data_IF_231885913877
#
_entry.id   IF_231885913877
#
_cell.length_a   1.000
_cell.length_b   1.000
_cell.length_c   1.000
_cell.angle_alpha   90.00
_cell.angle_beta   90.00
_cell.angle_gamma   90.00
#
_symmetry.space_group_name_H-M   'P 1'
#
loop_
_entity.id
_entity.type
_entity.pdbx_description
1 polymer ?
#
# COMPACT_ATOMS: atom_id res chain seq x y z
N UNK A 1 48.73 15.10 17.44
CA UNK A 1 47.99 15.83 16.69
C UNK A 1 47.22 14.80 15.09
N UNK A 2 48.30 13.21 15.06
CA UNK A 2 47.66 12.92 13.84
C UNK A 2 46.54 11.38 14.15
N UNK A 3 45.87 11.83 15.14
CA UNK A 3 44.84 10.14 15.78
C UNK A 3 43.84 10.79 15.66
N UNK A 4 43.05 12.08 15.74
CA UNK A 4 41.63 13.05 15.77
C UNK A 4 41.19 12.25 14.33
N UNK A 5 42.08 12.45 12.99
CA UNK A 5 41.41 12.11 11.55
C UNK A 5 40.92 10.87 11.82
N UNK A 6 41.45 10.00 12.20
CA UNK A 6 40.85 8.73 11.90
C UNK A 6 39.68 7.95 12.32
N UNK A 7 38.82 8.52 13.41
CA UNK A 7 37.65 8.65 13.62
C UNK A 7 36.53 9.07 13.37
N UNK A 8 36.69 10.09 12.08
CA UNK A 8 36.06 10.32 11.86
C UNK A 8 35.37 10.25 10.21
N UNK A 9 35.71 9.18 9.66
CA UNK A 9 36.09 8.70 8.37
C UNK A 9 34.94 7.24 8.90
N UNK A 10 35.09 6.84 9.82
CA UNK A 10 34.20 5.19 9.95
C UNK A 10 32.97 5.60 10.51
N UNK A 11 32.27 6.51 10.54
CA UNK A 11 31.10 6.78 11.06
C UNK A 11 30.23 7.62 9.82
N UNK A 12 31.00 7.76 8.79
CA UNK A 12 30.14 7.96 7.37
C UNK A 12 29.87 6.69 6.33
N UNK A 13 30.65 5.78 6.38
CA UNK A 13 30.03 4.23 5.76
C UNK A 13 28.81 3.89 6.25
N UNK A 14 27.94 4.24 7.20
CA UNK A 14 26.77 3.59 6.97
C UNK A 14 26.28 3.70 5.71
N UNK A 15 26.31 2.47 4.62
CA UNK A 15 25.73 2.36 3.24
C UNK A 15 24.22 3.11 2.94
N UNK A 16 24.16 4.07 2.63
CA UNK A 16 23.16 4.23 1.97
C UNK A 16 22.43 3.77 1.60
N UNK A 17 21.61 2.75 2.30
CA UNK A 17 20.63 1.97 1.70
C UNK A 17 19.91 3.01 0.07
N UNK A 18 20.37 2.25 -1.01
CA UNK A 18 19.47 2.69 -1.84
C UNK A 18 17.87 2.41 -2.20
N UNK A 19 17.20 3.16 -2.50
CA UNK A 19 15.63 3.39 -2.14
C UNK A 19 15.37 2.77 -3.56
N UNK A 20 14.94 1.44 -3.40
CA UNK A 20 14.50 0.70 -4.52
C UNK A 20 13.04 1.49 -4.93
N UNK A 21 12.95 1.36 -6.69
CA UNK A 21 11.22 1.81 -7.04
C UNK A 21 10.77 0.31 -7.34
N UNK A 22 9.89 -0.30 -6.29
CA UNK A 22 8.74 -1.42 -7.01
C UNK A 22 7.85 -0.99 -7.68
N UNK A 23 7.87 -1.93 -9.30
CA UNK A 23 7.08 -1.41 -9.52
C UNK A 23 5.60 -2.67 -9.35
N UNK A 24 4.69 -2.75 -10.11
CA UNK A 24 3.57 -3.66 -9.88
C UNK A 24 4.07 -5.16 -10.30
N UNK A 25 4.47 -5.00 -11.64
CA UNK A 25 4.92 -6.33 -12.11
C UNK A 25 6.20 -6.81 -11.20
N UNK A 26 6.76 -6.35 -11.46
CA UNK A 26 8.12 -6.87 -10.16
C UNK A 26 7.20 -7.39 -8.80
N UNK A 27 6.35 -7.15 -7.90
CA UNK A 27 6.06 -7.49 -6.67
C UNK A 27 5.11 -8.25 -7.24
N UNK A 28 4.49 -8.41 -8.29
CA UNK A 28 3.73 -9.59 -8.73
C UNK A 28 4.61 -10.81 -9.10
N UNK A 29 6.14 -10.83 -9.01
CA UNK A 29 6.94 -11.64 -9.81
C UNK A 29 7.46 -12.03 -8.30
N UNK A 30 7.81 -11.65 -7.78
CA UNK A 30 8.46 -11.99 -6.55
C UNK A 30 7.15 -12.47 -6.03
N UNK A 31 5.78 -12.29 -5.44
CA UNK A 31 4.32 -13.14 -4.72
C UNK A 31 4.34 -14.60 -5.67
N UNK A 32 4.33 -14.39 -6.99
CA UNK A 32 4.04 -15.72 -7.96
C UNK A 32 5.03 -16.90 -7.58
N UNK A 33 6.08 -16.40 -6.94
CA UNK A 33 7.15 -17.57 -6.44
C UNK A 33 6.95 -18.46 -5.64
N UNK A 34 5.64 -17.77 -4.39
CA UNK A 34 5.80 -18.39 -3.34
C UNK A 34 3.89 -18.19 -2.43
N UNK A 35 3.41 -17.51 -3.29
CA UNK A 35 2.01 -17.80 -2.90
C UNK A 35 0.98 -18.44 -4.12
N UNK A 36 -0.09 -18.81 -3.99
CA UNK A 36 -0.90 -19.38 -4.93
C UNK A 36 -1.65 -18.53 -5.71
N UNK A 37 -1.75 -18.62 -6.70
CA UNK A 37 -2.28 -17.65 -7.70
C UNK A 37 -3.48 -17.08 -7.42
N UNK A 38 -4.30 -17.55 -6.38
CA UNK A 38 -5.36 -16.39 -5.91
C UNK A 38 -5.21 -15.95 -5.15
N UNK A 39 -4.01 -15.72 -4.45
CA UNK A 39 -3.83 -14.66 -3.69
C UNK A 39 -2.96 -13.23 -4.51
N UNK A 40 -2.24 -13.49 -5.76
CA UNK A 40 -1.67 -12.84 -6.67
C UNK A 40 -2.38 -10.96 -6.73
N UNK A 41 -1.60 -10.29 -6.60
CA UNK A 41 -2.57 -8.99 -7.06
C UNK A 41 -3.40 -8.95 -8.58
N UNK A 42 -4.44 -9.31 -8.71
CA UNK A 42 -5.24 -8.79 -9.87
C UNK A 42 -4.22 -7.24 -10.73
N UNK A 43 -3.98 -7.25 -11.86
CA UNK A 43 -3.86 -5.83 -12.68
C UNK A 43 -5.15 -5.91 -13.69
N UNK A 44 -5.59 -4.57 -13.71
CA UNK A 44 -6.00 -4.26 -14.96
C UNK A 44 -5.41 -2.77 -15.22
N UNK A 45 -5.59 -2.20 -16.52
CA UNK A 45 -5.32 -1.10 -17.07
C UNK A 45 -5.79 0.59 -15.90
N UNK A 46 -4.93 0.71 -15.25
CA UNK A 46 -4.53 2.07 -14.23
C UNK A 46 -5.17 1.70 -12.99
N UNK A 47 -5.22 0.41 -12.64
CA UNK A 47 -5.55 -0.11 -11.04
C UNK A 47 -5.16 -1.52 -10.76
N UNK A 48 -4.59 -1.76 -9.78
CA UNK A 48 -3.94 -3.14 -8.78
C UNK A 48 -4.83 -3.44 -7.63
N UNK A 49 -5.47 -4.62 -7.33
CA UNK A 49 -6.11 -4.81 -6.39
C UNK A 49 -5.38 -5.93 -5.77
N UNK A 50 -5.12 -5.96 -4.20
CA UNK A 50 -4.33 -7.17 -3.44
C UNK A 50 -5.94 -7.29 -2.71
N UNK A 51 -6.08 -8.99 -2.84
CA UNK A 51 -7.16 -9.61 -2.33
C UNK A 51 -6.52 -9.60 -0.43
N UNK A 52 -7.16 -10.27 0.16
CA UNK A 52 -6.98 -10.29 1.33
C UNK A 52 -5.11 -11.24 1.45
N UNK A 53 -4.20 -10.71 2.03
CA UNK A 53 -3.67 -11.38 2.30
C UNK A 53 -2.13 -11.51 3.38
N UNK A 54 -2.01 -12.63 3.65
CA UNK A 54 -1.12 -12.21 4.75
C UNK A 54 0.42 -12.21 4.94
N UNK A 55 0.58 -12.95 3.41
CA UNK A 55 2.09 -13.14 3.09
C UNK A 55 2.76 -11.85 2.17
N UNK A 56 1.76 -10.68 1.72
CA UNK A 56 2.41 -9.59 1.32
C UNK A 56 3.54 -8.91 2.17
N UNK A 57 3.31 -9.03 3.25
CA UNK A 57 4.35 -7.97 4.08
C UNK A 57 5.90 -8.74 4.20
N UNK A 58 5.53 -10.55 3.89
CA UNK A 58 7.24 -10.67 4.57
C UNK A 58 7.87 -11.64 2.89
N UNK A 59 6.89 -11.37 2.10
CA UNK A 59 7.35 -11.95 0.59
C UNK A 59 7.77 -10.31 -0.24
N UNK A 60 6.42 -9.70 -0.56
CA UNK A 60 6.72 -8.09 -1.03
C UNK A 60 8.07 -7.41 -1.15
N UNK A 61 8.07 -7.11 0.50
CA UNK A 61 8.62 -6.55 0.71
C UNK A 61 10.25 -6.95 1.65
N UNK A 62 11.26 -7.22 1.21
CA UNK A 62 12.35 -7.63 2.04
C UNK A 62 12.38 -6.13 3.67
N UNK A 63 12.11 -7.31 4.94
CA UNK A 63 11.74 -6.48 6.15
C UNK A 63 13.10 -5.84 5.86
N UNK A 64 13.42 -3.85 6.31
CA UNK A 64 14.01 -3.47 6.19
C UNK A 64 14.79 -2.55 5.06
N UNK A 65 14.12 -2.70 4.18
CA UNK A 65 14.89 -2.07 2.88
C UNK A 65 13.71 -0.95 2.49
N UNK A 66 13.88 0.14 2.12
CA UNK A 66 13.05 1.11 1.85
C UNK A 66 12.63 0.96 0.35
N UNK A 67 11.19 1.20 0.06
CA UNK A 67 10.47 0.67 -1.01
C UNK A 67 10.14 2.22 -1.36
N UNK A 68 10.37 2.47 -2.88
CA UNK A 68 9.34 4.16 -3.52
C UNK A 68 8.48 3.48 -4.48
N UNK A 69 7.01 3.27 -3.93
CA UNK A 69 6.14 2.34 -4.91
C UNK A 69 5.04 3.62 -5.11
N UNK A 70 5.00 3.35 -7.02
CA UNK A 70 4.02 4.27 -7.76
C UNK A 70 2.91 4.36 -7.28
N UNK A 71 2.08 5.30 -7.76
CA UNK A 71 0.70 5.24 -7.71
C UNK A 71 0.29 5.62 -6.07
N UNK A 72 -1.23 5.89 -6.09
CA UNK A 72 -1.75 6.04 -5.09
C UNK A 72 -2.35 4.78 -4.68
N UNK A 73 -2.14 4.67 -3.07
CA UNK A 73 -2.15 3.78 -2.30
C UNK A 73 -3.22 3.75 -1.35
N UNK A 74 -4.54 2.45 -1.45
CA UNK A 74 -5.32 2.75 -0.10
C UNK A 74 -5.40 1.31 0.31
N UNK A 75 -5.32 1.20 1.55
CA UNK A 75 -5.09 -0.17 2.31
C UNK A 75 -5.97 -0.02 3.66
N UNK A 76 -6.25 -1.75 3.86
CA UNK A 76 -7.11 -2.22 5.34
C UNK A 76 -6.01 -2.69 5.79
N UNK A 77 -5.42 -2.98 7.33
CA UNK A 77 -4.87 -3.81 7.94
C UNK A 77 -5.78 -4.19 8.40
N UNK A 78 -6.22 -5.33 8.32
CA UNK A 78 -7.70 -6.39 8.87
C UNK A 78 -6.94 -7.07 9.96
N UNK A 79 -5.86 -7.34 10.28
CA UNK A 79 -5.60 -8.03 11.56
C UNK A 79 -3.98 -7.95 11.87
N UNK A 80 -4.05 -8.15 13.14
CA UNK A 80 -2.44 -8.08 13.44
C UNK A 80 -2.37 -6.37 13.83
N UNK A 81 -0.42 -6.18 13.96
CA UNK A 81 -0.29 -5.08 14.04
C UNK A 81 1.05 -4.92 13.25
N UNK A 82 1.52 -3.84 12.52
CA UNK A 82 2.70 -3.38 12.00
C UNK A 82 3.38 -2.43 12.52
N UNK A 83 4.67 -2.36 12.26
CA UNK A 83 5.96 -1.31 12.31
C UNK A 83 5.93 -0.64 11.30
N UNK A 84 5.59 0.07 10.53
CA UNK A 84 6.21 0.93 9.73
C UNK A 84 6.77 2.63 9.40
N UNK A 85 7.99 2.41 8.67
CA UNK A 85 8.39 3.76 8.46
C UNK A 85 8.09 4.24 7.17
N UNK A 86 6.93 5.67 6.95
CA UNK A 86 7.04 5.63 5.62
C UNK A 86 7.43 7.41 5.60
N UNK A 87 8.18 7.79 4.48
CA UNK A 87 8.16 9.38 4.30
C UNK A 87 9.37 9.91 6.08
N UNK A 88 10.07 8.65 6.56
CA UNK A 88 10.89 8.71 7.29
C UNK A 88 10.55 8.83 8.76
N UNK A 89 8.90 8.97 8.74
CA UNK A 89 8.31 8.71 9.82
C UNK A 89 7.95 7.48 10.16
N UNK A 90 8.04 6.87 11.78
CA UNK A 90 7.76 5.65 12.09
C UNK A 90 6.43 6.08 12.66
N UNK A 91 5.33 4.34 12.57
CA UNK A 91 3.87 4.59 13.01
C UNK A 91 4.51 2.88 12.99
N UNK A 92 3.15 2.88 13.94
CA UNK A 92 3.29 1.84 14.89
C UNK A 92 1.73 1.61 14.92
N UNK A 93 1.23 0.63 14.11
CA UNK A 93 0.13 0.43 13.21
C UNK A 93 -0.53 -0.92 13.85
N UNK A 94 -2.04 -0.67 14.53
CA UNK A 94 -2.64 -2.18 14.71
C UNK A 94 -3.90 -2.14 13.97
N UNK A 95 -4.37 -3.53 13.59
CA UNK A 95 -6.21 -3.47 13.14
C UNK A 95 -7.06 -3.23 14.07
N UNK A 96 -8.19 -2.74 13.45
CA UNK A 96 -8.24 -2.49 12.31
C UNK A 96 -7.95 -1.03 11.60
N UNK A 97 -7.39 -0.90 10.99
CA UNK A 97 -6.70 0.63 10.53
C UNK A 97 -6.87 0.86 8.69
N UNK A 98 -7.16 1.77 8.37
CA UNK A 98 -6.95 2.71 6.73
C UNK A 98 -5.99 2.94 6.76
N UNK A 99 -5.04 2.30 5.85
CA UNK A 99 -4.06 3.37 5.38
C UNK A 99 -3.57 3.86 4.16
N UNK A 100 -3.51 5.13 3.65
CA UNK A 100 -3.27 5.89 2.23
C UNK A 100 -1.69 6.60 2.32
N UNK A 101 -1.44 6.62 1.41
CA UNK A 101 -0.27 6.77 0.70
C UNK A 101 -0.51 7.41 -0.70
N UNK A 102 0.16 8.40 -0.94
CA UNK A 102 0.07 9.06 -1.82
C UNK A 102 1.01 8.37 -2.75
N UNK A 103 1.50 8.75 -4.22
CA UNK A 103 2.27 8.45 -5.18
C UNK A 103 3.47 9.16 -4.81
N UNK A 104 4.60 8.35 -4.84
CA UNK A 104 5.98 8.47 -4.42
C UNK A 104 6.57 8.66 -2.84
N UNK A 105 5.31 8.49 -2.31
CA UNK A 105 6.16 7.65 -0.81
C UNK A 105 6.31 6.54 -0.37
N UNK A 106 7.38 6.68 0.27
CA UNK A 106 8.49 5.75 0.67
C UNK A 106 8.34 5.21 1.91
N UNK A 107 7.95 3.81 1.68
CA UNK A 107 7.94 2.75 2.89
C UNK A 107 8.92 1.82 2.95
N UNK A 108 9.24 1.51 4.39
CA UNK A 108 9.84 0.72 5.45
C UNK A 108 9.11 -0.28 5.38
N UNK A 109 8.99 -1.39 5.70
CA UNK A 109 8.42 -2.24 7.16
C UNK A 109 9.66 -2.71 7.73
N UNK A 110 9.34 -2.27 9.14
CA UNK A 110 10.57 -2.62 10.21
C UNK A 110 9.97 -4.20 10.62
N UNK A 111 8.53 -4.21 11.60
CA UNK A 111 7.56 -5.01 11.88
C UNK A 111 6.29 -5.79 11.71
N UNK A 112 6.17 -7.06 11.78
CA UNK A 112 4.80 -7.58 11.46
C UNK A 112 4.41 -8.38 12.44
N UNK A 113 3.45 -8.54 12.86
CA UNK A 113 2.87 -9.76 14.32
C UNK A 113 2.41 -10.86 13.18
N UNK A 114 2.79 -12.09 13.82
CA UNK A 114 2.22 -13.09 12.79
C UNK A 114 0.42 -13.42 12.04
N UNK A 115 -0.43 -12.29 13.05
CA UNK A 115 -1.79 -12.33 12.81
C UNK A 115 -1.59 -11.04 11.78
N UNK A 116 -0.66 -10.53 11.21
CA UNK A 116 -0.22 -9.35 10.31
C UNK A 116 -1.03 -9.64 8.93
N UNK A 117 -2.53 -8.64 8.68
CA UNK A 117 -3.28 -9.17 7.41
C UNK A 117 -3.66 -8.17 6.67
N UNK A 118 -3.45 -8.21 5.81
CA UNK A 118 -3.88 -6.61 5.07
C UNK A 118 -4.43 -6.56 3.36
N UNK A 119 -4.99 -6.00 2.87
CA UNK A 119 -6.10 -6.08 1.30
C UNK A 119 -5.95 -4.70 1.22
N UNK A 120 -5.59 -4.35 0.03
CA UNK A 120 -5.94 -2.90 -0.82
C UNK A 120 -5.68 -3.11 -2.09
N UNK A 121 -5.57 -1.71 -2.71
CA UNK A 121 -5.48 -1.30 -3.84
C UNK A 121 -4.06 -0.31 -4.01
N UNK A 122 -3.43 -0.32 -5.55
CA UNK A 122 -3.23 0.95 -6.32
C UNK A 122 -3.84 1.27 -7.14
N UNK A 123 -3.88 2.52 -7.08
CA UNK A 123 -4.67 3.33 -8.43
C UNK A 123 -3.38 4.55 -8.92
N UNK A 124 -3.41 4.16 -10.60
CA UNK A 124 -2.66 5.21 -11.05
C UNK A 124 -2.81 6.84 -11.06
N UNK A 125 -1.80 7.80 -11.07
CA UNK A 125 -2.27 9.18 -10.89
C UNK A 125 -3.17 9.55 -12.06
N UNK A 126 -3.20 8.60 -13.37
CA UNK A 126 -3.89 9.48 -14.68
C UNK A 126 -5.58 8.46 -14.49
N UNK A 127 -5.38 7.29 -14.00
CA UNK A 127 -7.13 6.64 -13.62
C UNK A 127 -7.45 7.70 -12.43
N UNK A 128 -6.59 7.68 -11.62
CA UNK A 128 -7.43 9.03 -10.60
C UNK A 128 -7.87 9.51 -10.97
N UNK A 129 -7.61 10.68 -11.68
CA UNK A 129 -7.56 11.86 -12.30
C UNK A 129 -8.56 11.22 -13.24
N UNK A 130 -8.83 10.23 -13.96
CA UNK A 130 -10.01 10.32 -14.57
C UNK A 130 -11.86 9.72 -14.19
N UNK A 131 -11.36 9.02 -12.83
CA UNK A 131 -12.07 8.93 -11.34
C UNK A 131 -12.74 10.25 -11.00
N UNK A 132 -11.86 11.27 -10.75
CA UNK A 132 -12.00 12.42 -10.08
C UNK A 132 -11.90 13.73 -10.77
N UNK A 133 -12.57 13.84 -12.40
CA UNK A 133 -12.50 15.04 -13.26
C UNK A 133 -11.87 16.72 -12.64
N UNK A 134 -12.76 16.63 -11.50
CA UNK A 134 -13.96 18.02 -10.93
C UNK A 134 -13.50 18.25 -9.59
N UNK A 135 -13.88 17.39 -8.65
CA UNK A 135 -13.91 17.41 -7.79
C UNK A 135 -13.08 15.99 -6.45
N UNK A 136 -11.85 16.09 -6.29
CA UNK A 136 -11.07 15.25 -5.34
C UNK A 136 -11.38 15.17 -4.50
N UNK A 137 -11.57 14.50 -3.52
CA UNK A 137 -12.00 14.05 -2.05
C UNK A 137 -11.16 14.59 -1.46
N UNK A 138 -11.14 15.60 -0.52
CA UNK A 138 -10.07 16.05 0.73
C UNK A 138 -8.52 15.40 0.69
N UNK A 139 -8.93 13.99 1.51
CA UNK A 139 -7.60 13.30 1.27
C UNK A 139 -6.77 13.02 0.62
N UNK A 140 -7.36 13.45 -1.08
CA UNK A 140 -6.02 12.77 -2.39
C UNK A 140 -5.80 14.05 -3.04
N UNK A 141 -6.30 15.26 -2.40
CA UNK A 141 -6.14 16.35 -2.95
C UNK A 141 -4.09 16.67 -3.14
N UNK A 142 -3.42 15.25 -3.00
CA UNK A 142 -2.33 15.82 -2.42
C UNK A 142 -1.30 16.47 -1.13
N UNK A 143 -2.16 17.29 -0.07
CA UNK A 143 -1.50 17.67 0.62
C UNK A 143 -1.19 16.92 2.17
N UNK A 144 -2.00 15.89 1.83
CA UNK A 144 -1.71 14.78 2.56
C UNK A 144 -0.51 14.11 2.00
N UNK A 145 0.12 12.97 2.55
CA UNK A 145 1.41 12.39 1.56
C UNK A 145 0.99 10.62 2.55
N UNK A 146 0.34 10.59 3.69
CA UNK A 146 0.34 9.24 4.23
C UNK A 146 -0.89 9.58 5.35
N UNK A 147 -1.45 8.78 5.73
CA UNK A 147 -2.56 8.98 6.69
C UNK A 147 -2.54 7.16 7.47
N UNK A 148 -2.95 7.32 8.66
CA UNK A 148 -3.31 5.70 9.38
C UNK A 148 -4.76 6.17 9.89
N UNK A 149 -5.84 5.65 9.33
CA UNK A 149 -7.02 5.99 10.46
C UNK A 149 -7.31 4.68 11.25
N UNK A 150 -7.67 4.73 12.73
CA UNK A 150 -8.29 3.99 12.92
C UNK A 150 -9.87 3.52 12.91
N UNK A 151 -10.04 2.50 12.87
CA UNK A 151 -11.51 2.28 12.73
C UNK A 151 -12.28 0.97 13.75
N UNK A 152 -13.58 1.62 13.29
CA UNK A 152 -14.53 0.42 14.43
C UNK A 152 -14.52 -1.13 13.68
N UNK A 153 -15.05 -1.92 13.86
CA UNK A 153 -15.26 -3.23 13.28
C UNK A 153 -16.38 -2.92 12.19
N UNK A 154 -17.34 -2.04 12.14
CA UNK A 154 -18.33 -1.64 11.51
C UNK A 154 -17.88 -1.52 9.93
N UNK A 155 -17.19 -0.23 10.26
CA UNK A 155 -16.21 0.92 8.99
C UNK A 155 -15.15 -0.73 8.34
N UNK A 156 -14.70 -1.38 8.90
CA UNK A 156 -13.90 -2.42 8.85
C UNK A 156 -14.79 -3.38 7.63
N UNK A 157 -16.04 -3.74 8.25
CA UNK A 157 -16.74 -4.77 7.27
C UNK A 157 -17.20 -4.13 6.10
N UNK A 158 -17.62 -3.18 5.94
CA UNK A 158 -17.70 -2.27 4.95
C UNK A 158 -16.84 -1.90 3.54
N UNK A 159 -15.62 -1.74 4.31
CA UNK A 159 -14.50 -1.79 3.16
C UNK A 159 -14.26 -3.19 2.75
N UNK A 160 -14.07 -4.01 3.50
CA UNK A 160 -13.56 -5.86 3.24
C UNK A 160 -14.73 -6.27 1.93
N UNK A 161 -16.38 -5.87 2.40
CA UNK A 161 -17.50 -6.25 0.89
C UNK A 161 -17.04 -5.22 -0.24
N UNK A 162 -16.71 -4.08 -0.54
CA UNK A 162 -16.50 -3.11 -1.22
C UNK A 162 -14.86 -3.79 -1.60
N UNK A 163 -13.61 -3.99 -1.16
CA UNK A 163 -12.88 -4.66 -1.87
C UNK A 163 -13.23 -6.14 -2.15
N UNK A 164 -13.44 -6.86 -1.60
CA UNK A 164 -14.33 -8.47 -2.07
C UNK A 164 -15.21 -8.11 -3.67
N UNK A 165 -16.30 -7.18 -3.89
CA UNK A 165 -16.95 -6.67 -4.78
C UNK A 165 -15.78 -6.23 -5.92
N UNK A 166 -15.01 -5.46 -5.84
CA UNK A 166 -14.50 -5.24 -6.77
C UNK A 166 -13.35 -6.10 -7.08
N UNK A 167 -13.04 -7.28 -6.32
CA UNK A 167 -12.06 -8.56 -6.44
C UNK A 167 -12.92 -9.43 -7.80
N UNK A 168 -14.46 -9.72 -7.14
CA UNK A 168 -15.26 -10.25 -8.13
C UNK A 168 -15.45 -9.70 -9.13
N UNK A 169 -15.71 -8.11 -9.22
CA UNK A 169 -16.14 -7.54 -10.70
C UNK A 169 -15.11 -7.93 -11.62
N UNK A 170 -13.59 -7.50 -11.21
CA UNK A 170 -12.46 -8.09 -11.99
C UNK A 170 -11.92 -9.23 -12.67
N UNK A 171 -12.79 -10.74 -11.63
CA UNK A 171 -12.65 -11.26 -12.36
C UNK A 171 -13.62 -12.27 -13.06
N UNK A 172 -14.62 -11.32 -13.27
CA UNK A 172 -15.53 -11.54 -14.71
C UNK A 172 -15.24 -11.23 -15.61
N UNK A 173 -15.14 -12.80 -16.40
CA UNK A 173 -14.85 -12.73 -18.00
C UNK A 173 -15.36 -11.33 -18.97
N UNK A 174 -16.50 -10.77 -18.66
CA UNK A 174 -16.87 -9.52 -18.99
C UNK A 174 -16.18 -8.43 -18.46
N UNK A 175 -15.12 -7.88 -18.09
CA UNK A 175 -14.58 -7.33 -17.18
C UNK A 175 -15.33 -5.41 -17.48
N UNK A 176 -16.31 -5.37 -16.54
CA UNK A 176 -17.05 -4.16 -15.96
C UNK A 176 -16.11 -2.85 -15.47
N UNK A 177 -15.61 -1.86 -16.77
CA UNK A 177 -15.19 -1.28 -15.95
C UNK A 177 -15.93 -0.36 -15.44
N UNK A 178 -16.97 0.43 -15.84
CA UNK A 178 -18.08 1.08 -14.65
C UNK A 178 -18.46 1.00 -13.73
N UNK A 179 -18.46 -0.31 -13.31
CA UNK A 179 -18.80 -0.91 -12.12
C UNK A 179 -17.54 -0.83 -10.92
N UNK A 180 -16.30 -1.21 -11.58
CA UNK A 180 -15.13 -1.23 -10.99
C UNK A 180 -14.63 0.31 -10.56
N UNK A 181 -14.92 0.98 -11.45
CA UNK A 181 -14.81 2.63 -11.10
C UNK A 181 -16.06 3.10 -10.18
N UNK A 182 -17.05 2.45 -10.02
CA UNK A 182 -18.11 3.01 -8.73
C UNK A 182 -17.73 2.54 -7.35
N UNK A 183 -17.49 1.12 -7.54
CA UNK A 183 -16.49 0.77 -6.22
C UNK A 183 -15.08 1.27 -5.84
N UNK A 184 -14.69 1.63 -6.56
CA UNK A 184 -13.14 2.30 -6.49
C UNK A 184 -13.24 4.13 -6.00
N UNK A 185 -14.27 4.46 -6.54
CA UNK A 185 -14.79 5.72 -6.35
C UNK A 185 -16.13 5.88 -4.42
N UNK A 186 -16.31 4.84 -4.34
CA UNK A 186 -17.25 4.35 -3.20
C UNK A 186 -16.05 4.31 -1.74
N UNK A 187 -15.16 3.81 -2.29
CA UNK A 187 -13.73 3.39 -1.15
C UNK A 187 -12.78 4.45 -0.93
N UNK A 188 -12.76 5.48 -2.10
CA UNK A 188 -12.06 6.66 -1.95
C UNK A 188 -12.97 7.71 -0.79
N UNK A 189 -14.17 7.75 -1.26
CA UNK A 189 -14.73 8.50 -0.27
C UNK A 189 -15.23 8.03 1.55
N UNK A 190 -14.95 6.45 1.26
CA UNK A 190 -14.81 6.08 2.84
C UNK A 190 -13.23 6.66 3.37
N UNK A 191 -12.64 6.24 2.95
CA UNK A 191 -11.31 6.78 3.71
C UNK A 191 -11.45 8.32 3.72
N UNK A 192 -11.87 8.93 3.00
CA UNK A 192 -12.09 10.77 3.14
C UNK A 192 -13.12 11.17 4.58
N UNK A 193 -13.51 10.10 5.76
CA UNK A 193 -14.36 10.81 6.48
C UNK A 193 -13.62 11.04 7.71
#
# INVERSE_FOLDING_TARGET
>A
IFVIFAYTECYFMRAEKEIETLTIEEIRDRLSKTVNEQELPILVEGFTVLAKSRNLFDIAMNAQTPYRLPGIRIGLLTGGAVNVTVNLINHDVKAPTLAFFSSGSILQLNKVTAEGEVQGMMIEPNYFAELFPHNVPPMFNGQLKDAFIPVDNRDKEKVEHLFQALTLTMKEPAYNRQAAQAIITALCYIYNQ
#
